data_IF_516260040676
#
_entry.id   IF_516260040676
#
_cell.length_a   1.000
_cell.length_b   1.000
_cell.length_c   1.000
_cell.angle_alpha   90.00
_cell.angle_beta   90.00
_cell.angle_gamma   90.00
#
_symmetry.space_group_name_H-M   'P 1'
#
loop_
_entity.id
_entity.type
_entity.pdbx_description
1 polymer ?
#
# COMPACT_ATOMS: atom_id res chain seq x y z
N UNK A 1 26.59 -62.43 42.23
CA UNK A 1 26.95 -61.00 41.37
C UNK A 1 25.03 -60.23 40.99
N UNK A 2 24.87 -59.27 41.50
CA UNK A 2 23.59 -58.32 41.54
C UNK A 2 23.43 -57.90 41.08
N UNK A 3 22.54 -58.35 39.56
CA UNK A 3 22.11 -57.17 38.68
C UNK A 3 20.95 -56.28 39.48
N UNK A 4 21.37 -54.91 38.77
CA UNK A 4 20.77 -53.62 39.40
C UNK A 4 19.73 -53.40 38.15
N UNK A 5 18.49 -53.47 38.09
CA UNK A 5 17.47 -52.86 37.27
C UNK A 5 17.64 -51.42 37.43
N UNK A 6 18.08 -50.64 36.48
CA UNK A 6 17.37 -49.01 35.97
C UNK A 6 15.95 -48.63 35.89
N UNK A 7 15.70 -48.11 35.98
CA UNK A 7 14.20 -47.48 35.97
C UNK A 7 13.90 -45.88 34.99
N UNK A 8 14.30 -46.32 33.49
CA UNK A 8 13.76 -44.94 32.82
C UNK A 8 12.67 -44.17 32.97
N UNK A 9 12.98 -43.21 33.41
CA UNK A 9 11.38 -42.47 33.15
C UNK A 9 11.34 -41.18 32.36
N UNK A 10 10.35 -41.67 31.29
CA UNK A 10 10.55 -40.21 29.84
C UNK A 10 9.62 -39.23 30.65
N UNK A 11 10.07 -38.39 30.19
CA UNK A 11 9.64 -36.30 30.36
C UNK A 11 8.42 -36.80 29.23
N UNK A 12 7.24 -36.29 29.01
CA UNK A 12 6.33 -35.87 28.05
C UNK A 12 7.03 -34.76 27.66
N UNK A 13 7.69 -33.86 26.89
CA UNK A 13 7.28 -32.31 26.80
C UNK A 13 5.73 -32.72 26.11
N UNK A 14 4.92 -31.46 26.73
CA UNK A 14 3.70 -31.35 26.04
C UNK A 14 3.99 -30.18 24.61
N UNK A 15 4.10 -30.47 23.73
CA UNK A 15 4.16 -29.03 22.58
C UNK A 15 3.24 -28.89 22.79
N UNK A 16 2.90 -27.14 23.39
CA UNK A 16 1.66 -26.25 23.37
C UNK A 16 1.11 -25.85 21.51
N UNK A 17 0.31 -26.32 20.72
CA UNK A 17 0.24 -25.73 19.36
C UNK A 17 0.45 -23.75 19.62
N UNK A 18 1.76 -23.00 18.83
CA UNK A 18 1.47 -21.68 18.90
C UNK A 18 0.19 -21.57 17.44
N UNK A 19 -0.51 -20.99 17.47
CA UNK A 19 -1.63 -21.16 16.61
C UNK A 19 -0.75 -19.80 15.62
N UNK A 20 -0.80 -20.53 14.30
CA UNK A 20 -0.31 -19.78 12.90
C UNK A 20 -0.81 -18.02 13.14
N UNK A 21 -1.92 -18.24 13.54
CA UNK A 21 -2.80 -16.66 13.88
C UNK A 21 -2.41 -15.43 13.96
N UNK A 22 -1.95 -15.81 15.31
CA UNK A 22 -1.59 -15.11 16.34
C UNK A 22 0.41 -14.45 15.76
N UNK A 23 0.97 -15.37 14.88
CA UNK A 23 1.69 -14.70 14.46
C UNK A 23 2.01 -13.96 13.07
N UNK A 24 1.09 -13.95 11.98
CA UNK A 24 0.43 -13.49 10.90
C UNK A 24 0.18 -12.15 11.63
N UNK A 25 -0.65 -11.85 12.61
CA UNK A 25 -0.85 -10.35 12.91
C UNK A 25 0.08 -9.71 14.01
N UNK A 26 0.87 -10.14 14.01
CA UNK A 26 2.40 -9.61 14.89
C UNK A 26 3.21 -9.09 13.64
N UNK A 27 3.25 -9.72 12.35
CA UNK A 27 4.09 -9.53 11.49
C UNK A 27 3.56 -8.22 10.75
N UNK A 28 2.29 -8.42 10.71
CA UNK A 28 1.19 -7.22 9.76
C UNK A 28 1.72 -6.00 10.95
N UNK A 29 1.20 -5.82 11.90
CA UNK A 29 1.80 -5.04 13.35
C UNK A 29 3.20 -4.14 12.97
N UNK A 30 3.99 -5.22 12.65
CA UNK A 30 5.62 -5.14 13.17
C UNK A 30 5.69 -4.00 11.50
N UNK A 31 5.09 -4.39 10.45
CA UNK A 31 5.36 -3.41 9.09
C UNK A 31 4.31 -2.33 9.41
N UNK A 32 3.50 -1.97 9.67
CA UNK A 32 3.32 -1.01 10.30
C UNK A 32 3.57 -0.12 10.96
N UNK A 33 4.20 -0.71 12.03
CA UNK A 33 5.06 0.32 12.64
C UNK A 33 6.49 1.27 11.85
N UNK A 34 6.85 -0.04 11.34
CA UNK A 34 7.87 0.48 9.93
C UNK A 34 7.50 1.86 9.42
N UNK A 35 5.90 1.72 8.28
CA UNK A 35 5.67 2.30 7.72
C UNK A 35 5.19 3.53 8.14
N UNK A 36 4.76 3.79 9.61
CA UNK A 36 4.44 4.73 10.30
C UNK A 36 5.60 5.80 10.33
N UNK A 37 6.83 5.27 10.85
CA UNK A 37 8.30 5.59 11.07
C UNK A 37 8.38 6.47 9.82
N UNK A 38 8.49 5.45 8.69
CA UNK A 38 9.03 6.01 7.27
C UNK A 38 7.99 7.24 6.82
N UNK A 39 7.14 7.39 6.76
CA UNK A 39 5.99 8.61 6.56
C UNK A 39 6.39 9.54 7.20
N UNK A 40 6.63 9.45 9.14
CA UNK A 40 6.77 10.74 9.69
C UNK A 40 8.21 10.97 9.71
N UNK A 41 9.33 10.47 8.92
CA UNK A 41 10.56 10.52 8.58
C UNK A 41 10.26 11.66 6.97
N UNK A 42 9.93 11.27 6.58
CA UNK A 42 9.31 11.94 4.79
C UNK A 42 8.85 13.08 5.36
N UNK A 43 7.41 13.39 6.33
CA UNK A 43 7.15 14.58 6.76
C UNK A 43 7.92 15.42 7.51
N UNK A 44 8.87 15.36 8.26
CA UNK A 44 9.88 15.86 8.87
C UNK A 44 10.79 16.30 7.59
N UNK A 45 11.35 15.63 6.37
CA UNK A 45 12.33 15.81 5.63
C UNK A 45 10.98 16.95 4.07
N UNK A 46 10.46 17.15 4.85
CA UNK A 46 9.38 17.70 3.26
C UNK A 46 9.55 17.11 1.99
N UNK A 47 9.87 15.37 2.03
CA UNK A 47 9.76 14.52 1.02
C UNK A 47 8.70 14.33 0.78
N UNK A 48 7.85 14.19 0.03
CA UNK A 48 6.59 13.78 -0.24
C UNK A 48 6.61 12.78 -1.09
N UNK A 49 7.48 12.15 -1.99
CA UNK A 49 7.88 11.25 -2.56
C UNK A 49 8.12 9.98 -1.81
N UNK A 50 9.21 10.49 -1.20
CA UNK A 50 9.34 9.19 0.27
C UNK A 50 7.77 8.85 1.07
N UNK A 51 6.81 9.79 0.86
CA UNK A 51 6.13 9.71 2.09
C UNK A 51 5.15 9.23 1.69
N UNK A 52 4.97 8.49 -0.18
CA UNK A 52 4.26 8.32 -1.29
C UNK A 52 4.08 6.40 -0.71
N UNK A 53 5.32 6.16 -0.77
CA UNK A 53 5.52 4.61 -0.57
C UNK A 53 4.72 4.56 0.65
N UNK A 54 5.11 5.21 2.23
CA UNK A 54 4.38 4.32 2.94
C UNK A 54 3.02 4.41 2.90
N UNK A 55 2.56 5.54 2.00
CA UNK A 55 0.80 6.06 2.18
C UNK A 55 0.27 4.80 1.51
N UNK A 56 0.82 4.57 0.25
CA UNK A 56 0.39 3.85 -0.63
C UNK A 56 0.47 2.50 -0.01
N UNK A 57 1.45 2.01 0.62
CA UNK A 57 1.69 0.65 1.37
C UNK A 57 0.74 0.12 2.32
N UNK A 58 0.77 1.65 2.97
CA UNK A 58 0.26 0.80 4.78
C UNK A 58 -0.97 1.09 5.21
N UNK A 59 -2.50 0.95 5.25
CA UNK A 59 -3.06 0.81 6.17
C UNK A 59 -3.56 2.11 7.27
N UNK A 60 -2.11 1.68 8.13
CA UNK A 60 -2.00 2.36 8.99
C UNK A 60 -1.89 3.50 9.12
N UNK A 61 -0.90 4.33 7.96
CA UNK A 61 -0.83 5.01 7.30
C UNK A 61 -1.78 5.96 6.98
N UNK A 62 -2.34 5.01 6.06
CA UNK A 62 -3.47 5.94 5.21
C UNK A 62 -4.37 6.30 6.82
N UNK A 63 -5.03 5.35 8.13
CA UNK A 63 -6.03 5.95 8.62
C UNK A 63 -5.33 6.99 9.44
N UNK A 64 -3.65 7.42 9.96
CA UNK A 64 -3.34 8.92 10.52
C UNK A 64 -2.92 9.73 9.47
N UNK A 65 -3.51 9.67 8.28
CA UNK A 65 -2.62 10.87 7.07
C UNK A 65 -3.83 11.27 6.14
N UNK A 66 -4.76 10.49 6.09
CA UNK A 66 -6.32 11.09 5.94
C UNK A 66 -6.95 11.85 6.61
N UNK A 67 -7.18 13.03 5.56
CA UNK A 67 -8.14 14.05 6.01
C UNK A 67 -9.62 13.46 6.87
N UNK A 68 -10.00 14.46 7.64
CA UNK A 68 -11.58 14.29 8.27
C UNK A 68 -12.78 13.87 7.14
N UNK A 69 -12.98 14.28 5.58
CA UNK A 69 -13.39 13.90 4.52
C UNK A 69 -12.77 14.24 3.54
N UNK A 70 -12.89 13.07 2.81
CA UNK A 70 -12.16 12.85 1.35
C UNK A 70 -13.13 12.59 0.14
N UNK A 71 -13.27 13.25 -0.52
CA UNK A 71 -13.76 13.33 -1.97
C UNK A 71 -13.71 11.92 -2.57
N UNK A 72 -14.03 11.46 -2.64
CA UNK A 72 -13.90 10.03 -3.52
C UNK A 72 -15.16 9.56 -4.25
N UNK A 73 -14.68 9.07 -5.48
CA UNK A 73 -15.19 8.24 -6.78
C UNK A 73 -15.39 8.69 -7.94
N UNK A 74 -16.05 9.07 -8.66
CA UNK A 74 -15.61 9.55 -10.51
C UNK A 74 -15.29 10.93 -10.04
N UNK A 75 -15.01 11.57 -11.44
CA UNK A 75 -14.43 13.28 -11.64
C UNK A 75 -15.82 13.86 -11.25
N UNK A 76 -17.32 13.13 -11.96
CA UNK A 76 -18.28 14.25 -12.04
C UNK A 76 -19.61 13.42 -11.14
N UNK A 77 -19.35 12.59 -10.04
CA UNK A 77 -20.01 11.64 -9.13
C UNK A 77 -18.90 11.58 -7.75
N UNK A 78 -17.96 12.10 -7.64
CA UNK A 78 -17.90 12.55 -6.07
C UNK A 78 -18.07 12.59 -5.14
N UNK A 79 -18.13 12.27 -4.18
CA UNK A 79 -18.84 12.64 -2.97
C UNK A 79 -18.03 11.96 -2.22
N UNK A 80 -17.76 13.80 -1.00
CA UNK A 80 -17.80 13.71 0.24
C UNK A 80 -17.60 12.40 1.56
N UNK A 81 -16.85 11.92 1.65
CA UNK A 81 -16.89 10.51 2.70
C UNK A 81 -16.12 11.00 3.62
N UNK A 82 -16.50 10.35 5.28
CA UNK A 82 -16.20 10.46 6.38
C UNK A 82 -14.95 9.35 6.18
N UNK A 83 -13.64 9.96 7.28
CA UNK A 83 -12.42 8.94 6.66
C UNK A 83 -12.47 7.42 7.09
N UNK A 84 -13.32 7.19 8.17
CA UNK A 84 -13.69 5.82 8.34
C UNK A 84 -14.70 4.81 7.62
N UNK A 85 -15.41 5.76 6.42
CA UNK A 85 -16.00 5.20 5.33
C UNK A 85 -15.30 5.10 4.66
N UNK A 86 -14.27 5.54 4.03
CA UNK A 86 -13.39 5.25 2.85
C UNK A 86 -12.26 4.50 3.08
N UNK A 87 -12.17 4.24 4.38
CA UNK A 87 -10.94 3.22 4.61
C UNK A 87 -11.62 2.05 4.93
N UNK A 88 -13.04 1.76 5.27
CA UNK A 88 -13.83 0.76 4.93
C UNK A 88 -13.76 -0.05 4.55
N UNK A 89 -13.76 0.34 2.64
CA UNK A 89 -13.94 0.17 1.33
C UNK A 89 -12.63 -0.67 1.17
N UNK A 90 -11.54 -0.16 2.06
CA UNK A 90 -10.59 -0.76 1.75
C UNK A 90 -9.96 -0.97 -0.17
N UNK A 91 -10.33 0.26 -0.72
CA UNK A 91 -9.96 0.41 -2.37
C UNK A 91 -9.37 1.59 -2.39
N UNK A 92 -8.14 1.58 -1.65
CA UNK A 92 -7.22 2.55 -2.26
C UNK A 92 -6.61 2.23 -3.74
N UNK A 93 -5.98 2.83 -4.88
CA UNK A 93 -5.75 2.09 -6.15
C UNK A 93 -4.66 1.65 -6.33
N UNK A 94 -3.76 2.41 -5.53
CA UNK A 94 -2.34 1.81 -5.92
C UNK A 94 -1.54 1.27 -4.66
N UNK A 95 -0.21 0.59 -5.12
CA UNK A 95 1.00 0.69 -4.27
C UNK A 95 2.13 0.06 -5.07
N UNK A 96 3.22 0.28 -3.84
CA UNK A 96 4.37 -0.30 -4.96
C UNK A 96 5.04 -1.80 -4.76
N UNK A 97 6.12 -2.08 -4.99
CA UNK A 97 6.79 -3.13 -5.19
C UNK A 97 7.98 -3.10 -5.75
N UNK A 98 8.98 -3.27 -5.23
CA UNK A 98 10.03 -2.76 -6.18
C UNK A 98 10.30 -1.96 -6.84
N UNK A 99 10.09 -0.64 -6.25
CA UNK A 99 10.28 0.51 -6.60
C UNK A 99 9.50 1.16 -7.63
N UNK A 100 8.63 0.15 -8.13
CA UNK A 100 6.88 0.34 -9.07
C UNK A 100 6.10 0.52 -8.59
N UNK A 101 4.79 1.24 -9.03
CA UNK A 101 3.55 0.97 -8.57
C UNK A 101 2.71 0.33 -9.60
N UNK A 102 2.03 -0.86 -8.67
CA UNK A 102 0.79 -1.52 -9.59
C UNK A 102 -0.68 -1.25 -8.82
N UNK A 103 -1.30 -1.39 -9.50
CA UNK A 103 -2.64 -1.58 -9.09
C UNK A 103 -2.80 -2.47 -7.84
N UNK A 104 -3.83 -1.85 -6.96
CA UNK A 104 -3.94 -3.09 -5.95
C UNK A 104 -4.60 -4.00 -6.14
N UNK A 105 -5.66 -3.90 -6.78
CA UNK A 105 -6.02 -4.89 -7.23
C UNK A 105 -5.45 -6.30 -7.85
N UNK A 106 -4.75 -5.88 -8.56
CA UNK A 106 -3.48 -6.58 -9.45
C UNK A 106 -2.83 -7.28 -8.87
N UNK A 107 -2.51 -6.75 -7.43
CA UNK A 107 -1.61 -6.64 -6.08
C UNK A 107 -2.15 -8.26 -5.75
N UNK A 108 -3.68 -7.96 -5.22
CA UNK A 108 -4.42 -9.01 -4.27
C UNK A 108 -4.64 -10.12 -5.10
N UNK A 109 -4.62 -10.10 -6.54
CA UNK A 109 -4.27 -11.01 -7.56
C UNK A 109 -3.57 -12.09 -7.57
N UNK A 110 -2.11 -11.18 -7.55
CA UNK A 110 -0.44 -11.64 -6.93
C UNK A 110 -0.46 -12.75 -5.96
N UNK A 111 -0.94 -11.79 -4.43
CA UNK A 111 -1.08 -12.27 -3.24
C UNK A 111 -1.64 -13.38 -3.32
N UNK A 112 -3.06 -13.80 -4.03
CA UNK A 112 -4.31 -14.41 -3.59
C UNK A 112 -3.44 -15.84 -4.94
N UNK A 113 -2.67 -15.61 -5.36
CA UNK A 113 -2.28 -16.44 -7.09
C UNK A 113 -0.76 -17.54 -6.03
N UNK A 114 -0.04 -17.94 -6.75
CA UNK A 114 1.08 -18.37 -7.05
C UNK A 114 2.41 -17.11 -7.18
N UNK A 115 2.04 -16.05 -7.03
CA UNK A 115 3.20 -15.02 -7.29
C UNK A 115 3.82 -14.73 -8.23
N UNK A 116 2.66 -15.01 -9.48
CA UNK A 116 3.37 -14.96 -10.83
C UNK A 116 2.90 -13.35 -11.11
N UNK A 117 4.37 -12.63 -11.45
CA UNK A 117 4.38 -11.31 -11.38
C UNK A 117 3.89 -10.90 -12.74
N UNK A 118 3.32 -11.70 -14.01
CA UNK A 118 2.83 -11.53 -15.03
C UNK A 118 1.72 -10.51 -14.66
N UNK A 119 0.76 -11.09 -13.86
CA UNK A 119 -0.50 -10.78 -12.90
C UNK A 119 -0.92 -9.33 -12.60
N UNK A 120 1.08 -8.70 -11.87
CA UNK A 120 0.71 -7.18 -11.79
C UNK A 120 0.29 -6.46 -12.98
N UNK A 121 -0.68 -5.34 -12.56
CA UNK A 121 -0.95 -4.20 -13.34
C UNK A 121 -0.15 -3.25 -12.90
N UNK A 122 1.46 -2.34 -13.95
CA UNK A 122 2.04 -1.75 -13.34
C UNK A 122 1.49 -0.13 -13.61
N UNK A 123 1.67 0.87 -12.93
CA UNK A 123 0.80 2.05 -12.55
C UNK A 123 1.97 3.09 -13.23
N UNK A 124 1.85 4.06 -14.60
CA UNK A 124 2.07 5.23 -14.49
C UNK A 124 1.95 6.11 -13.16
N UNK A 125 2.56 7.04 -13.00
CA UNK A 125 2.42 8.21 -11.68
C UNK A 125 3.42 8.88 -11.81
N UNK A 126 2.62 9.96 -11.91
CA UNK A 126 3.37 11.50 -11.77
C UNK A 126 2.53 12.16 -11.17
N UNK A 127 3.66 13.16 -10.09
CA UNK A 127 3.41 13.59 -9.05
C UNK A 127 3.76 14.93 -9.48
N UNK A 128 2.49 15.78 -8.98
CA UNK A 128 2.38 17.25 -9.63
C UNK A 128 2.14 18.40 -8.24
N UNK A 129 2.83 19.46 -8.29
CA UNK A 129 3.28 20.06 -6.90
C UNK A 129 2.08 21.58 -7.28
N UNK A 130 1.17 22.01 -6.62
CA UNK A 130 0.15 23.13 -6.63
C UNK A 130 1.25 24.67 -6.29
N UNK A 131 0.67 25.39 -6.64
CA UNK A 131 1.40 26.84 -5.97
C UNK A 131 1.24 26.91 -4.14
N UNK A 132 0.49 26.13 -3.96
CA UNK A 132 -0.59 25.98 -2.65
C UNK A 132 -0.03 25.10 -1.51
N UNK A 133 1.16 24.10 -2.51
CA UNK A 133 1.82 23.28 -2.15
C UNK A 133 0.81 22.01 -1.89
N UNK A 134 -0.06 22.40 -2.52
CA UNK A 134 -0.48 20.79 -2.66
C UNK A 134 0.04 19.53 -3.46
N UNK A 135 0.01 18.52 -3.69
CA UNK A 135 0.75 17.70 -3.96
C UNK A 135 -0.39 16.48 -4.69
N UNK A 136 -0.71 16.54 -5.96
CA UNK A 136 -1.52 15.85 -6.91
C UNK A 136 -0.55 14.64 -7.75
N UNK A 137 -0.93 13.22 -7.04
CA UNK A 137 -0.50 11.97 -7.59
C UNK A 137 -1.75 11.56 -9.07
N UNK A 138 -1.29 11.79 -9.91
CA UNK A 138 -1.69 11.12 -11.01
C UNK A 138 -1.50 9.60 -10.92
N UNK A 139 -2.52 9.04 -11.22
CA UNK A 139 -2.40 7.34 -11.95
C UNK A 139 -2.64 6.99 -12.97
N UNK A 140 -2.24 5.91 -14.08
CA UNK A 140 -3.30 5.20 -14.86
C UNK A 140 -2.18 3.86 -14.84
N UNK A 141 -3.23 2.72 -14.89
CA UNK A 141 -2.53 1.23 -15.65
C UNK A 141 -1.83 1.80 -16.96
N UNK A 142 -0.54 1.05 -17.02
CA UNK A 142 0.59 1.55 -18.50
C UNK A 142 1.03 0.31 -18.47
N UNK A 143 1.72 0.59 -19.55
CA UNK A 143 2.97 -1.19 -20.48
C UNK A 143 3.58 -0.09 -20.80
N UNK A 144 5.17 -0.87 -20.31
CA UNK A 144 6.12 -0.27 -20.02
C UNK A 144 7.27 -1.45 -21.03
N UNK A 145 8.05 -0.92 -21.55
CA UNK A 145 9.08 -1.59 -22.15
C UNK A 145 10.28 -2.07 -21.42
N UNK A 146 11.05 -3.17 -20.88
CA UNK A 146 11.62 -3.15 -20.03
C UNK A 146 13.02 -2.21 -20.28
N UNK A 147 13.51 -1.67 -19.55
CA UNK A 147 14.88 -0.94 -18.98
C UNK A 147 15.82 -1.32 -18.33
N UNK A 148 17.27 -0.46 -18.57
CA UNK A 148 18.00 -1.06 -17.49
C UNK A 148 17.83 -0.46 -16.36
N UNK A 149 17.67 -0.81 -15.04
CA UNK A 149 17.80 -0.68 -13.64
C UNK A 149 16.70 -1.12 -12.93
N UNK A 150 15.99 -1.00 -11.71
CA UNK A 150 15.32 -1.47 -10.92
C UNK A 150 14.30 -0.64 -11.18
N UNK A 151 13.04 -0.81 -11.77
CA UNK A 151 11.62 -0.29 -12.71
C UNK A 151 10.65 -1.21 -13.46
N UNK A 152 9.73 -0.43 -13.85
CA UNK A 152 8.93 -0.92 -15.06
C UNK A 152 9.68 -1.09 -16.50
N UNK A 153 10.55 0.10 -16.46
CA UNK A 153 11.33 0.52 -17.73
C UNK A 153 10.59 1.70 -17.97
N UNK A 154 10.25 1.67 -19.76
CA UNK A 154 9.86 3.38 -20.15
C UNK A 154 8.83 2.81 -20.86
N UNK A 155 7.54 3.86 -20.41
CA UNK A 155 6.58 4.23 -20.42
C UNK A 155 6.09 3.75 -21.88
N UNK A 156 5.09 3.08 -22.68
CA UNK A 156 5.21 2.32 -23.82
C UNK A 156 3.76 3.64 -23.86
N UNK A 157 2.84 2.90 -23.17
CA UNK A 157 1.16 3.29 -23.26
C UNK A 157 0.84 3.28 -21.99
N UNK A 158 -0.28 4.13 -21.91
CA UNK A 158 -1.68 3.82 -20.58
C UNK A 158 -2.60 3.14 -21.40
N UNK A 159 -3.14 2.26 -20.72
CA UNK A 159 -4.09 0.86 -20.84
C UNK A 159 -5.42 1.01 -20.13
N UNK A 160 -5.69 1.75 -19.42
CA UNK A 160 -6.89 1.67 -18.75
C UNK A 160 -7.12 3.82 -17.60
N UNK A 161 -8.57 3.35 -17.71
CA UNK A 161 -8.77 4.69 -16.90
C UNK A 161 -7.53 4.65 -15.30
N UNK A 162 -7.59 5.87 -15.15
CA UNK A 162 -6.61 6.21 -14.01
C UNK A 162 -7.53 6.89 -13.26
N UNK A 163 -6.87 8.03 -12.57
CA UNK A 163 -7.27 8.73 -11.50
C UNK A 163 -6.14 9.72 -11.13
N UNK A 164 -6.23 10.61 -9.99
CA UNK A 164 -5.98 11.07 -9.41
C UNK A 164 -5.78 10.87 -7.58
N UNK A 165 -4.89 11.19 -6.87
CA UNK A 165 -4.75 11.35 -5.37
C UNK A 165 -4.62 12.75 -4.97
N UNK A 166 -5.22 13.42 -4.49
CA UNK A 166 -5.06 14.92 -3.79
C UNK A 166 -4.51 14.80 -2.24
N UNK A 167 -3.43 15.16 -2.25
CA UNK A 167 -2.93 15.58 -1.08
C UNK A 167 -3.04 17.68 -0.23
N UNK A 168 -2.87 16.99 0.70
CA UNK A 168 -3.38 18.97 1.07
C UNK A 168 -1.84 19.02 2.55
N UNK A 169 -1.47 19.74 1.96
CA UNK A 169 -0.27 20.57 3.56
C UNK A 169 -1.09 20.55 4.37
N UNK A 170 -0.49 20.21 5.75
CA UNK A 170 -0.86 20.84 6.71
C UNK A 170 0.77 21.28 7.73
N UNK A 171 0.09 21.39 9.01
CA UNK A 171 0.89 21.77 9.74
C UNK A 171 2.33 20.82 9.92
N UNK A 172 2.26 19.69 9.82
CA UNK A 172 2.72 18.44 10.91
C UNK A 172 3.48 17.82 9.26
N UNK A 173 2.80 17.27 8.32
CA UNK A 173 2.63 16.90 7.15
C UNK A 173 1.58 16.90 6.01
N UNK A 174 1.64 15.89 5.13
CA UNK A 174 0.35 15.83 4.24
C UNK A 174 -1.21 14.87 4.77
N UNK A 175 -1.85 15.29 3.92
CA UNK A 175 -3.38 14.59 4.14
C UNK A 175 -4.11 14.13 2.71
N UNK A 176 -4.64 13.14 2.87
CA UNK A 176 -5.01 12.75 1.38
C UNK A 176 -6.26 13.38 1.49
N UNK A 177 -6.84 13.96 0.80
CA UNK A 177 -8.26 15.12 0.88
C UNK A 177 -9.46 14.67 -0.49
N UNK A 178 -8.34 13.96 -1.43
CA UNK A 178 -9.14 13.27 -2.51
C UNK A 178 -8.66 11.72 -3.48
N UNK A 179 -9.66 11.17 -3.28
CA UNK A 179 -9.30 10.10 -4.71
C UNK A 179 -10.22 9.96 -5.48
N UNK A 180 -10.14 10.81 -6.56
CA UNK A 180 -10.93 10.67 -7.55
C UNK A 180 -10.51 9.78 -9.14
N UNK A 181 -11.22 8.99 -9.64
CA UNK A 181 -11.00 8.03 -10.23
C UNK A 181 -11.79 8.75 -11.97
N UNK A 182 -11.40 7.87 -12.95
CA UNK A 182 -11.18 8.26 -14.44
C UNK A 182 -12.50 7.16 -14.64
N UNK A 183 -13.51 7.47 -14.89
CA UNK A 183 -14.66 6.86 -15.95
C UNK A 183 -14.08 6.00 -16.60
N UNK A 184 -13.87 4.39 -16.66
CA UNK A 184 -13.27 3.58 -17.84
C UNK A 184 -14.24 3.99 -19.26
N UNK A 185 -13.18 5.36 -20.05
CA UNK A 185 -13.54 5.62 -20.93
C UNK A 185 -12.99 4.86 -22.17
N UNK A 186 -13.21 4.29 -22.84
CA UNK A 186 -13.33 3.52 -24.33
C UNK A 186 -12.62 4.83 -24.61
N UNK A 187 -11.26 4.70 -24.88
CA UNK A 187 -10.53 5.44 -25.99
C UNK A 187 -11.05 4.81 -27.43
#
# INVERSE_FOLDING_TARGET
>A
MKLMAAVSAALLCAAVPVSAADAAADADADGDAQFLEMAEAACRSDDFDAFLWPFANSRAVRERYSAPRIAAGGERDSRDLPRGTYLAGGDFPILMIDFSYVTAESFRRFEAGDGDASRLAYVDVEINTAQDERRRVDWAPARFAPGEGDGPGTLIEKTGPGGYLLFSPTGDCWQLTADIREAGGAS
#
